data_IF_249584963821
#
_entry.id   IF_249584963821
#
_cell.length_a   1.000
_cell.length_b   1.000
_cell.length_c   1.000
_cell.angle_alpha   90.00
_cell.angle_beta   90.00
_cell.angle_gamma   90.00
#
_symmetry.space_group_name_H-M   'P 1'
#
loop_
_entity.id
_entity.type
_entity.pdbx_description
1 polymer ?
#
# COMPACT_ATOMS: atom_id res chain seq x y z
N UNK A 1 -11.79 -11.56 62.04
CA UNK A 1 -11.76 -12.20 61.67
C UNK A 1 -11.35 -11.92 60.29
N UNK A 2 -9.90 -11.63 60.48
CA UNK A 2 -8.97 -11.10 58.87
C UNK A 2 -8.57 -12.20 58.36
N UNK A 3 -9.03 -12.26 56.82
CA UNK A 3 -8.39 -13.29 56.29
C UNK A 3 -7.87 -12.97 54.78
N UNK A 4 -6.53 -13.43 55.78
CA UNK A 4 -5.02 -13.92 54.67
C UNK A 4 -5.30 -13.80 52.89
N UNK A 5 -5.32 -12.34 52.54
CA UNK A 5 -5.42 -12.99 50.86
C UNK A 5 -3.78 -13.29 50.19
N UNK A 6 -3.47 -14.45 49.65
CA UNK A 6 -2.69 -14.87 49.66
C UNK A 6 -1.88 -13.87 48.30
N UNK A 7 -0.72 -14.06 48.20
CA UNK A 7 0.67 -13.31 47.55
C UNK A 7 0.25 -13.73 46.17
N UNK A 8 -0.29 -14.68 45.83
CA UNK A 8 0.02 -15.43 44.69
C UNK A 8 -0.28 -14.21 43.08
N UNK A 9 -1.29 -13.29 43.07
CA UNK A 9 -0.88 -12.20 42.32
C UNK A 9 -0.36 -11.17 42.26
N UNK A 10 1.11 -10.91 43.21
CA UNK A 10 1.89 -9.81 42.92
C UNK A 10 2.87 -10.96 41.92
N UNK A 11 3.25 -11.92 41.95
CA UNK A 11 4.30 -12.72 41.47
C UNK A 11 3.87 -12.93 39.74
N UNK A 12 2.15 -13.06 39.49
CA UNK A 12 1.75 -12.54 38.15
C UNK A 12 1.89 -11.73 37.57
N UNK A 13 1.86 -10.35 38.13
CA UNK A 13 2.05 -8.69 37.98
C UNK A 13 3.45 -8.89 38.08
N UNK A 14 4.80 -8.97 38.67
CA UNK A 14 5.67 -9.12 38.37
C UNK A 14 6.59 -9.79 37.33
N UNK A 15 6.06 -11.21 37.15
CA UNK A 15 5.76 -11.77 35.60
C UNK A 15 5.50 -10.70 34.13
N UNK A 16 4.54 -10.28 34.82
CA UNK A 16 4.25 -9.74 33.49
C UNK A 16 4.86 -8.36 33.12
N UNK A 17 5.47 -7.55 34.55
CA UNK A 17 6.34 -6.48 34.36
C UNK A 17 7.68 -6.71 33.77
N UNK A 18 8.16 -7.98 34.17
CA UNK A 18 9.35 -8.18 33.67
C UNK A 18 9.33 -8.86 31.97
N UNK A 19 8.69 -9.00 31.35
CA UNK A 19 8.10 -9.34 30.39
C UNK A 19 7.72 -8.04 29.21
N UNK A 20 6.93 -7.18 29.87
CA UNK A 20 6.99 -6.12 29.30
C UNK A 20 7.96 -5.00 29.16
N UNK A 21 8.89 -5.31 30.46
CA UNK A 21 10.35 -4.16 30.19
C UNK A 21 11.56 -5.47 29.69
N UNK A 22 11.79 -6.80 29.19
CA UNK A 22 12.25 -7.18 28.51
C UNK A 22 11.91 -6.89 26.91
N UNK A 23 11.04 -6.54 26.13
CA UNK A 23 10.19 -6.53 25.06
C UNK A 23 10.36 -5.29 24.47
N UNK A 24 10.43 -4.36 25.90
CA UNK A 24 10.58 -2.53 25.76
C UNK A 24 12.31 -2.21 25.54
N UNK A 25 12.76 -2.97 26.22
CA UNK A 25 14.73 -3.31 26.25
C UNK A 25 14.96 -3.96 25.16
N UNK A 26 14.24 -4.82 24.24
CA UNK A 26 14.91 -5.55 22.84
C UNK A 26 15.08 -4.39 22.30
N UNK A 27 14.33 -3.36 22.10
CA UNK A 27 14.61 -2.93 20.89
C UNK A 27 15.08 -1.61 20.26
N UNK A 28 15.93 -1.53 21.83
CA UNK A 28 17.03 -0.65 21.49
C UNK A 28 18.54 -1.38 20.95
N UNK A 29 18.96 -2.81 21.20
CA UNK A 29 19.78 -3.57 20.50
C UNK A 29 19.40 -3.72 18.86
N UNK A 30 18.61 -3.27 18.51
CA UNK A 30 18.45 -4.14 16.84
C UNK A 30 18.69 -2.97 16.01
N UNK A 31 18.88 -1.55 16.27
CA UNK A 31 19.03 -0.52 15.81
C UNK A 31 20.71 -0.12 15.60
N UNK A 32 21.36 -0.93 16.22
CA UNK A 32 23.24 -0.63 16.11
C UNK A 32 23.97 -1.18 14.57
N UNK A 33 23.09 -1.51 13.76
CA UNK A 33 23.82 -2.95 12.92
C UNK A 33 23.65 -1.67 11.48
N UNK A 34 22.93 -1.22 11.43
CA UNK A 34 22.46 -0.41 9.88
C UNK A 34 23.26 0.36 9.43
N UNK A 35 24.84 0.95 10.28
CA UNK A 35 25.29 1.95 9.61
C UNK A 35 26.99 1.41 9.41
N UNK A 36 26.75 0.76 7.92
CA UNK A 36 27.92 0.04 7.22
C UNK A 36 27.79 0.13 5.34
N UNK A 37 28.17 0.75 4.79
CA UNK A 37 28.08 0.47 3.94
C UNK A 37 27.34 0.88 2.48
N UNK A 38 27.14 2.35 2.42
CA UNK A 38 27.27 2.86 0.85
C UNK A 38 28.72 4.39 0.59
N UNK A 39 30.20 3.91 0.63
CA UNK A 39 30.43 4.78 0.31
C UNK A 39 31.08 4.94 -1.02
N UNK A 40 30.47 5.54 -2.19
CA UNK A 40 31.00 5.37 -3.40
C UNK A 40 32.11 6.51 -3.62
N UNK A 41 33.40 5.87 -3.71
CA UNK A 41 34.91 7.35 -4.09
C UNK A 41 34.57 7.61 -5.57
N UNK A 42 34.47 8.79 -5.70
CA UNK A 42 34.65 9.89 -6.85
C UNK A 42 35.97 9.82 -7.15
N UNK A 43 36.89 9.22 -8.27
CA UNK A 43 37.58 9.52 -8.64
C UNK A 43 38.24 9.33 -10.68
N UNK A 44 38.01 10.94 -10.81
CA UNK A 44 38.43 10.78 -12.27
C UNK A 44 39.33 10.58 -12.22
N UNK A 45 39.81 10.00 -13.68
CA UNK A 45 41.63 9.92 -14.64
C UNK A 45 41.23 9.91 -15.95
N UNK A 46 41.57 11.24 -16.34
CA UNK A 46 41.62 11.32 -17.95
C UNK A 46 42.94 10.54 -18.39
N UNK A 47 42.74 10.48 -20.07
CA UNK A 47 43.62 10.56 -20.65
C UNK A 47 43.39 10.12 -21.98
N UNK A 48 42.90 11.30 -22.76
CA UNK A 48 43.67 12.15 -23.97
C UNK A 48 43.57 11.33 -25.20
N UNK A 49 43.12 11.12 -26.13
CA UNK A 49 43.75 11.02 -27.83
C UNK A 49 42.85 12.58 -28.18
N UNK A 50 44.03 12.73 -28.95
CA UNK A 50 43.21 14.01 -29.80
C UNK A 50 42.95 14.27 -30.97
N UNK A 51 42.38 15.05 -31.99
CA UNK A 51 42.09 14.81 -33.31
C UNK A 51 40.71 15.29 -33.38
N UNK A 52 40.82 16.97 -33.97
CA UNK A 52 39.91 17.89 -35.12
C UNK A 52 38.86 17.90 -35.56
N UNK A 53 38.02 18.93 -35.69
CA UNK A 53 37.42 19.44 -36.26
C UNK A 53 37.80 20.07 -37.43
N UNK A 54 37.23 20.48 -38.37
CA UNK A 54 35.91 20.78 -38.67
C UNK A 54 34.99 21.03 -40.07
N UNK A 55 34.06 20.94 -40.33
CA UNK A 55 33.11 22.44 -40.36
C UNK A 55 31.50 21.62 -40.65
N UNK A 56 30.58 22.53 -40.76
CA UNK A 56 29.36 22.87 -41.55
C UNK A 56 28.78 22.25 -41.01
N UNK A 57 27.26 22.53 -40.79
CA UNK A 57 25.89 23.07 -40.72
C UNK A 57 25.12 21.48 -42.05
N UNK A 58 24.68 21.10 -41.22
CA UNK A 58 22.57 21.56 -41.45
C UNK A 58 22.33 20.87 -39.97
N UNK A 59 20.89 21.82 -39.81
CA UNK A 59 19.47 21.39 -39.77
C UNK A 59 18.75 20.63 -40.59
N UNK A 60 18.59 19.15 -40.41
CA UNK A 60 17.23 18.29 -40.62
C UNK A 60 16.55 18.03 -39.55
N UNK A 61 15.12 18.36 -39.74
CA UNK A 61 14.55 17.47 -38.45
C UNK A 61 13.92 16.19 -39.29
N UNK A 62 14.78 15.19 -38.39
CA UNK A 62 13.80 13.82 -38.14
C UNK A 62 13.28 13.28 -37.41
N UNK A 63 11.68 13.79 -37.59
CA UNK A 63 10.78 13.56 -36.57
C UNK A 63 10.39 11.74 -37.35
N UNK A 64 11.29 10.91 -37.18
CA UNK A 64 11.39 9.73 -37.04
C UNK A 64 10.51 9.25 -35.60
N UNK A 65 9.18 8.96 -36.01
CA UNK A 65 8.45 7.30 -35.82
C UNK A 65 8.17 7.22 -34.25
N UNK A 66 7.74 7.51 -33.33
CA UNK A 66 6.90 6.80 -32.37
C UNK A 66 6.12 5.75 -32.39
N UNK A 67 6.49 4.67 -33.26
CA UNK A 67 5.76 3.74 -33.85
C UNK A 67 5.66 3.06 -32.12
N UNK A 68 4.94 2.73 -31.51
CA UNK A 68 4.52 1.70 -30.01
C UNK A 68 5.49 0.32 -30.79
N UNK A 69 6.05 0.11 -29.63
CA UNK A 69 6.39 -0.96 -28.80
C UNK A 69 5.35 -1.31 -28.09
N UNK A 70 4.35 -2.10 -28.29
CA UNK A 70 3.63 -2.36 -27.60
C UNK A 70 4.41 -3.75 -26.91
N UNK A 71 4.87 -3.36 -25.65
CA UNK A 71 5.94 -4.06 -25.10
C UNK A 71 5.10 -5.68 -24.92
N UNK A 72 5.79 -7.02 -25.76
CA UNK A 72 5.16 -7.93 -25.50
C UNK A 72 5.10 -8.22 -24.53
N UNK A 73 3.41 -9.11 -24.51
CA UNK A 73 2.43 -8.69 -23.48
C UNK A 73 3.07 -9.79 -21.90
N UNK A 74 4.10 -10.77 -21.88
CA UNK A 74 4.82 -11.42 -20.67
C UNK A 74 5.73 -10.09 -20.37
N UNK A 75 6.35 -9.57 -21.19
CA UNK A 75 7.28 -8.00 -20.14
C UNK A 75 6.07 -6.88 -20.05
N UNK A 76 4.68 -6.69 -20.12
CA UNK A 76 4.13 -5.82 -19.55
C UNK A 76 3.32 -6.53 -18.38
N UNK A 77 3.51 -7.42 -18.49
CA UNK A 77 2.50 -8.36 -17.21
C UNK A 77 3.79 -8.37 -15.92
N UNK A 78 5.32 -8.62 -16.53
CA UNK A 78 5.83 -8.76 -15.72
C UNK A 78 6.40 -6.93 -14.95
N UNK A 79 5.68 -6.27 -15.94
CA UNK A 79 6.07 -4.86 -15.16
C UNK A 79 5.19 -4.52 -14.20
N UNK A 80 3.56 -5.11 -14.70
CA UNK A 80 2.28 -4.22 -13.98
C UNK A 80 2.60 -5.03 -12.58
N UNK A 81 2.98 -6.65 -11.98
CA UNK A 81 3.73 -7.17 -11.05
C UNK A 81 4.52 -6.37 -10.09
N UNK A 82 5.97 -5.79 -11.33
CA UNK A 82 6.66 -4.59 -10.02
C UNK A 82 5.93 -3.40 -9.57
N UNK A 83 4.81 -3.25 -10.26
CA UNK A 83 4.47 -1.75 -10.05
C UNK A 83 3.52 -2.10 -8.71
N UNK A 84 2.76 -3.59 -8.72
CA UNK A 84 1.82 -3.80 -7.73
C UNK A 84 2.92 -4.06 -6.34
N UNK A 85 3.83 -4.74 -6.50
CA UNK A 85 4.84 -4.89 -5.40
C UNK A 85 5.68 -3.25 -4.63
N UNK A 86 5.53 -2.16 -5.38
CA UNK A 86 6.18 -1.24 -5.10
C UNK A 86 4.38 -0.87 -4.20
N UNK A 87 3.19 -1.30 -4.51
CA UNK A 87 2.04 -0.64 -4.34
C UNK A 87 2.13 -1.01 -3.16
N UNK A 88 1.83 -2.28 -2.67
CA UNK A 88 2.75 -3.17 -1.50
C UNK A 88 3.24 -2.40 -0.73
N UNK A 89 4.31 -1.95 -0.72
CA UNK A 89 5.29 -2.01 -0.11
C UNK A 89 4.98 -0.14 0.14
N UNK A 90 3.88 0.91 -0.47
CA UNK A 90 4.30 2.19 -0.15
C UNK A 90 3.35 1.76 1.17
N UNK A 91 1.45 0.88 0.43
CA UNK A 91 1.02 0.80 1.66
C UNK A 91 1.73 0.42 2.83
N UNK A 92 2.09 -0.73 3.20
CA UNK A 92 3.19 -1.07 4.41
C UNK A 92 3.94 0.31 5.01
N UNK A 93 3.61 1.18 4.00
CA UNK A 93 5.16 2.29 5.10
C UNK A 93 3.70 3.89 5.07
N UNK A 94 2.33 3.01 5.11
CA UNK A 94 1.67 4.54 5.29
C UNK A 94 1.65 5.36 4.14
N UNK A 95 2.25 5.29 3.01
CA UNK A 95 2.30 6.18 1.94
C UNK A 95 1.43 5.79 0.77
N UNK A 96 -0.09 6.33 1.97
CA UNK A 96 -1.14 5.96 0.79
C UNK A 96 -1.46 6.50 -0.96
N UNK A 97 -1.12 7.74 -0.99
CA UNK A 97 -1.16 8.32 -2.37
C UNK A 97 0.08 7.79 -3.22
N UNK A 98 1.42 7.32 -2.68
CA UNK A 98 1.89 6.45 -3.88
C UNK A 98 1.44 5.35 -4.30
N UNK A 99 1.08 4.40 -3.46
CA UNK A 99 0.49 3.15 -3.68
C UNK A 99 -0.59 3.44 -3.80
N UNK A 100 -1.15 4.11 -3.98
CA UNK A 100 -2.40 3.62 -5.19
C UNK A 100 -1.74 4.37 -6.38
N UNK A 101 -1.29 5.45 -6.41
CA UNK A 101 -0.22 5.70 -7.81
C UNK A 101 0.02 4.12 -8.25
N UNK A 102 0.88 3.46 -8.07
CA UNK A 102 1.50 2.19 -8.23
C UNK A 102 -0.09 1.17 -8.72
N UNK A 103 -0.05 1.20 -7.41
CA UNK A 103 -1.94 0.09 -8.05
C UNK A 103 -2.50 0.98 -9.36
N UNK A 104 -2.92 1.70 -9.77
CA UNK A 104 -3.44 1.70 -10.91
C UNK A 104 -2.50 1.62 -12.30
N UNK A 105 -1.53 2.23 -12.01
CA UNK A 105 -0.36 1.88 -13.32
C UNK A 105 -0.48 -0.19 -13.33
N UNK A 106 -0.36 -0.95 -12.20
CA UNK A 106 -0.42 -2.33 -12.31
C UNK A 106 -1.74 -3.02 -13.07
N UNK A 107 -2.94 -2.21 -12.55
CA UNK A 107 -3.86 -2.37 -13.18
C UNK A 107 -4.08 -2.05 -14.80
N UNK A 108 -3.54 -0.62 -14.63
CA UNK A 108 -3.39 -0.13 -16.52
C UNK A 108 -2.52 -1.39 -17.72
N UNK A 109 -1.82 -1.65 -16.63
CA UNK A 109 -0.66 -2.65 -17.30
C UNK A 109 -1.27 -3.63 -17.67
N UNK A 110 -2.16 -4.53 -16.35
CA UNK A 110 -2.34 -5.64 -16.67
C UNK A 110 -4.08 -6.30 -16.90
N UNK A 111 -4.74 -5.34 -16.97
CA UNK A 111 -6.12 -5.10 -17.45
C UNK A 111 -6.84 -6.34 -16.43
N UNK A 112 -7.77 -7.10 -17.55
CA UNK A 112 -8.40 -8.00 -16.91
C UNK A 112 -7.65 -9.44 -16.17
N UNK A 113 -6.17 -9.70 -16.59
CA UNK A 113 -5.18 -10.53 -16.69
C UNK A 113 -4.44 -10.19 -14.74
N UNK A 114 -3.75 -11.04 -13.89
CA UNK A 114 -3.22 -11.39 -13.21
C UNK A 114 -2.59 -10.53 -13.25
N UNK A 115 -1.29 -9.10 -12.47
CA UNK A 115 -1.75 -9.04 -11.06
C UNK A 115 -3.37 -7.88 -11.10
N UNK A 116 -3.91 -7.77 -12.29
CA UNK A 116 -5.09 -6.77 -12.24
C UNK A 116 -6.11 -6.57 -11.13
N UNK A 117 -6.45 -8.03 -10.14
CA UNK A 117 -6.95 -8.23 -9.81
C UNK A 117 -6.82 -8.05 -7.96
N UNK A 118 -5.75 -8.68 -7.87
CA UNK A 118 -4.50 -8.13 -6.32
C UNK A 118 -4.18 -6.48 -6.93
N UNK A 119 -4.24 -5.48 -7.59
CA UNK A 119 -4.49 -4.16 -7.87
C UNK A 119 -5.66 -3.83 -7.57
N UNK A 120 -6.67 -4.05 -7.96
CA UNK A 120 -8.11 -3.95 -7.72
C UNK A 120 -8.25 -3.81 -5.73
N UNK A 121 -7.90 -5.20 -5.60
CA UNK A 121 -8.19 -5.58 -4.01
C UNK A 121 -7.06 -4.95 -3.35
N UNK A 122 -6.01 -4.64 -3.91
CA UNK A 122 -4.71 -3.74 -3.00
C UNK A 122 -5.42 -1.85 -2.80
N UNK A 123 -5.80 -1.40 -3.89
CA UNK A 123 -6.91 -0.51 -3.99
C UNK A 123 -7.91 -0.15 -2.92
N UNK A 124 -8.47 -1.21 -2.81
CA UNK A 124 -9.98 -1.29 -2.16
C UNK A 124 -9.31 -1.22 -0.53
N UNK A 125 -8.30 -1.77 -0.15
CA UNK A 125 -7.64 -1.91 1.01
C UNK A 125 -7.13 -0.22 1.54
N UNK A 126 -7.00 0.73 0.26
CA UNK A 126 -6.31 1.72 0.44
C UNK A 126 -7.48 2.52 1.14
N UNK A 127 -8.66 2.39 0.72
CA UNK A 127 -9.63 3.60 1.05
C UNK A 127 -10.39 3.09 2.42
N UNK A 128 -9.57 1.80 2.66
CA UNK A 128 -10.26 1.25 4.54
C UNK A 128 -9.47 1.41 5.26
N UNK A 129 -8.15 1.50 5.09
CA UNK A 129 -6.71 1.18 5.60
C UNK A 129 -7.26 2.53 6.83
N UNK A 130 -6.95 2.32 8.71
CA UNK A 130 -7.79 3.33 9.26
C UNK A 130 -6.52 4.47 9.19
N UNK A 131 -5.44 4.13 9.18
CA UNK A 131 -4.40 5.82 8.84
C UNK A 131 -4.39 6.28 7.87
N UNK A 132 -5.41 6.08 6.80
CA UNK A 132 -5.50 6.78 5.60
C UNK A 132 -6.39 8.45 5.68
N UNK A 133 -6.01 9.29 5.64
CA UNK A 133 -6.92 10.44 5.95
C UNK A 133 -8.27 10.45 5.52
N UNK A 134 -7.63 10.05 3.40
CA UNK A 134 -8.64 10.42 2.51
C UNK A 134 -9.50 8.93 2.24
N UNK A 135 -9.75 8.11 3.10
CA UNK A 135 -10.30 6.83 3.41
C UNK A 135 -11.96 6.94 3.10
N UNK A 136 -11.98 6.30 2.04
CA UNK A 136 -13.82 5.95 1.63
C UNK A 136 -14.33 5.06 1.62
N UNK A 137 -15.04 4.78 2.30
CA UNK A 137 -15.32 3.39 2.32
C UNK A 137 -16.50 2.79 0.93
N UNK A 138 -17.37 4.09 0.60
CA UNK A 138 -17.63 3.84 -0.43
C UNK A 138 -17.01 3.65 -1.82
N UNK A 139 -15.98 4.33 -2.13
CA UNK A 139 -14.86 3.87 -3.29
C UNK A 139 -14.64 2.82 -2.83
N UNK A 140 -14.35 2.05 -1.99
CA UNK A 140 -13.09 0.37 -1.17
C UNK A 140 -14.59 -0.13 -1.67
N UNK A 141 -15.89 -0.13 -1.53
CA UNK A 141 -16.54 -1.17 -1.79
C UNK A 141 -16.89 -1.47 -3.24
N UNK A 142 -17.18 0.06 -4.42
CA UNK A 142 -17.29 -0.44 -5.34
C UNK A 142 -15.79 -0.83 -6.00
N UNK A 143 -14.61 -1.22 -5.89
CA UNK A 143 -13.49 -1.67 -6.21
C UNK A 143 -13.33 -2.97 -6.57
N UNK A 144 -14.04 -2.96 -4.74
CA UNK A 144 -14.38 -4.92 -4.29
C UNK A 144 -16.14 -5.71 -5.54
N UNK A 145 -16.42 -4.68 -5.72
CA UNK A 145 -17.62 -5.03 -6.61
C UNK A 145 -16.93 -5.46 -7.89
N UNK A 146 -16.36 -4.38 -8.12
CA UNK A 146 -15.71 -4.54 -9.54
C UNK A 146 -14.60 -5.73 -10.00
N UNK A 147 -13.69 -5.79 -8.47
CA UNK A 147 -13.40 -7.50 -8.46
C UNK A 147 -13.55 -8.61 -8.81
N UNK A 148 -15.06 -8.79 -7.88
CA UNK A 148 -16.35 -9.72 -8.34
C UNK A 148 -16.18 -9.75 -9.40
N UNK A 149 -16.94 -8.51 -10.59
CA UNK A 149 -17.54 -8.62 -11.18
C UNK A 149 -16.45 -8.76 -12.82
N UNK A 150 -15.19 -8.13 -12.58
CA UNK A 150 -14.37 -8.47 -13.59
C UNK A 150 -13.05 -9.93 -13.63
N UNK A 151 -13.63 -10.12 -12.09
CA UNK A 151 -12.31 -11.27 -11.96
C UNK A 151 -13.11 -12.46 -10.89
N UNK A 152 -14.53 -13.39 -11.67
CA UNK A 152 -14.80 -14.02 -10.69
C UNK A 152 -14.49 -15.42 -10.13
N UNK A 153 -12.80 -15.60 -11.33
CA UNK A 153 -11.91 -16.67 -11.12
C UNK A 153 -11.03 -16.48 -10.39
N UNK A 154 -10.69 -15.26 -9.66
CA UNK A 154 -9.57 -14.83 -8.79
C UNK A 154 -9.93 -15.39 -7.87
N UNK A 155 -8.63 -15.76 -6.99
CA UNK A 155 -8.59 -16.35 -5.27
C UNK A 155 -9.17 -14.99 -4.50
N UNK A 156 -9.06 -13.82 -5.18
CA UNK A 156 -9.50 -13.07 -4.36
C UNK A 156 -11.21 -12.55 -4.15
N UNK A 157 -12.11 -13.22 -5.32
CA UNK A 157 -13.34 -12.79 -5.46
C UNK A 157 -14.16 -12.86 -4.09
N UNK A 158 -14.21 -13.77 -3.67
CA UNK A 158 -14.59 -14.32 -2.57
C UNK A 158 -14.35 -13.57 -0.97
N UNK A 159 -12.88 -13.09 -0.65
CA UNK A 159 -12.66 -12.13 -0.03
C UNK A 159 -13.25 -10.40 -0.33
N UNK A 160 -13.09 -10.41 -1.68
CA UNK A 160 -14.10 -9.01 -2.27
C UNK A 160 -15.54 -9.08 -1.86
N UNK A 161 -15.96 -9.76 -2.04
CA UNK A 161 -17.59 -10.47 -1.51
C UNK A 161 -17.68 -9.92 -0.52
N UNK A 162 -16.78 -10.79 0.55
CA UNK A 162 -17.03 -10.43 2.05
C UNK A 162 -16.57 -9.03 2.66
N UNK A 163 -15.47 -8.39 1.69
CA UNK A 163 -15.18 -6.73 2.02
C UNK A 163 -16.53 -5.84 1.85
N UNK A 164 -17.28 -6.35 0.67
CA UNK A 164 -18.63 -5.80 0.55
C UNK A 164 -19.97 -5.84 1.36
N UNK A 165 -19.74 -7.14 1.89
CA UNK A 165 -20.80 -6.61 2.87
C UNK A 165 -20.51 -6.66 4.23
N UNK A 166 -18.52 -6.55 4.77
CA UNK A 166 -18.09 -5.98 5.77
C UNK A 166 -18.94 -4.24 5.55
N UNK A 167 -18.87 -3.68 4.32
CA UNK A 167 -18.50 -1.65 4.28
C UNK A 167 -20.10 -1.83 3.87
N UNK A 168 -20.78 -2.73 3.59
CA UNK A 168 -22.47 -2.65 3.56
C UNK A 168 -22.99 -2.56 5.41
N UNK A 169 -22.46 -3.08 6.12
CA UNK A 169 -22.95 -3.49 7.24
C UNK A 169 -22.50 -1.86 7.63
N UNK A 170 -20.88 -1.78 7.92
CA UNK A 170 -20.44 0.15 8.61
C UNK A 170 -21.11 1.17 7.70
N UNK A 171 -21.78 0.95 6.73
CA UNK A 171 -22.65 2.19 5.86
C UNK A 171 -23.81 2.28 6.59
N UNK A 172 -24.79 1.08 6.69
CA UNK A 172 -25.49 1.12 7.74
C UNK A 172 -25.97 1.63 9.04
N UNK A 173 -24.80 0.89 10.08
CA UNK A 173 -24.95 1.21 11.25
C UNK A 173 -24.55 2.70 11.19
N UNK A 174 -23.61 3.55 10.32
CA UNK A 174 -23.75 4.55 10.12
C UNK A 174 -24.92 5.80 10.27
N UNK A 175 -25.68 5.36 9.07
CA UNK A 175 -27.03 6.25 8.60
C UNK A 175 -28.26 5.43 10.50
N UNK A 176 -27.87 4.79 10.85
CA UNK A 176 -28.72 4.42 12.04
C UNK A 176 -28.45 5.33 13.48
N UNK A 177 -27.03 5.52 13.42
CA UNK A 177 -26.46 6.46 14.20
C UNK A 177 -27.06 8.27 13.72
N UNK A 178 -27.21 8.25 12.94
CA UNK A 178 -27.33 9.58 12.30
C UNK A 178 -28.92 9.88 12.69
N UNK A 179 -29.62 8.95 12.23
CA UNK A 179 -31.16 8.88 12.83
C UNK A 179 -31.39 8.98 14.04
N UNK A 180 -30.80 8.50 15.02
CA UNK A 180 -30.94 8.25 16.50
C UNK A 180 -30.90 9.81 16.64
N UNK A 181 -29.86 10.33 16.21
CA UNK A 181 -29.23 11.89 17.06
C UNK A 181 -30.46 12.74 16.16
N UNK A 182 -30.64 12.57 15.01
CA UNK A 182 -32.07 13.36 14.60
C UNK A 182 -32.78 13.44 15.68
N UNK A 183 -33.83 12.06 15.96
CA UNK A 183 -35.00 12.00 16.65
C UNK A 183 -34.80 12.53 18.05
N UNK A 184 -33.51 12.61 18.43
CA UNK A 184 -32.91 12.60 19.71
C UNK A 184 -32.76 14.27 19.88
N UNK A 185 -32.54 14.83 18.96
CA UNK A 185 -32.79 16.93 18.92
C UNK A 185 -33.94 17.35 18.58
N UNK A 186 -34.85 16.26 17.64
CA UNK A 186 -36.33 16.39 17.62
C UNK A 186 -36.97 16.23 18.76
N UNK A 187 -37.13 15.71 19.57
CA UNK A 187 -37.58 15.61 21.49
C UNK A 187 -37.13 16.37 21.96
N UNK A 188 -36.14 17.09 21.70
CA UNK A 188 -35.45 18.11 22.98
C UNK A 188 -36.01 19.38 22.42
N UNK A 189 -36.65 19.56 21.72
CA UNK A 189 -37.20 20.77 20.79
C UNK A 189 -38.55 21.00 21.67
#
# INVERSE_FOLDING_TARGET
MGGERTGKGKLVYLYLACLILLMVAGCAALQGERKAAVHIPEKERQESVKGEAPDGEKEESVEEGRKGEEKRPESRLKTASAHLLRSKRFLSQGEFDLSMKEAKKSLSLAGKSPPGDEALFTMGLLFIHYNNPKKEFRKSKELFERLVKEYPQSPLAEQARTWVDVLQVIEKSKQVDLEIEEIKKEMSR
#
